data_IF_374152660167
#
_entry.id   IF_374152660167
#
_cell.length_a   1.000
_cell.length_b   1.000
_cell.length_c   1.000
_cell.angle_alpha   90.00
_cell.angle_beta   90.00
_cell.angle_gamma   90.00
#
_symmetry.space_group_name_H-M   'P 1'
#
loop_
_entity.id
_entity.type
_entity.pdbx_description
1 polymer ?
#
# COMPACT_ATOMS: atom_id res chain seq x y z
N UNK A 1 -18.44 -10.69 9.43
CA UNK A 1 -18.23 -11.37 8.40
C UNK A 1 -16.70 -10.33 8.36
N UNK A 2 -15.70 -10.83 8.05
CA UNK A 2 -14.41 -10.63 8.01
C UNK A 2 -14.20 -9.47 6.52
N UNK A 3 -13.37 -8.11 6.94
CA UNK A 3 -13.56 -7.25 5.64
C UNK A 3 -12.03 -7.43 4.79
N UNK A 4 -12.17 -7.42 3.88
CA UNK A 4 -10.15 -7.38 3.24
C UNK A 4 -9.45 -6.57 3.64
N UNK A 5 -8.51 -7.13 3.88
CA UNK A 5 -7.41 -5.97 4.42
C UNK A 5 -7.02 -4.80 3.50
N UNK A 6 -7.65 -5.19 2.27
CA UNK A 6 -6.87 -4.40 0.68
C UNK A 6 -7.88 -2.86 1.17
N UNK A 7 -9.09 -3.49 1.20
CA UNK A 7 -10.31 -2.64 1.16
C UNK A 7 -10.02 -1.66 2.36
N UNK A 8 -9.70 -2.67 3.41
CA UNK A 8 -9.42 -1.10 4.72
C UNK A 8 -8.28 -0.32 4.63
N UNK A 9 -7.23 -0.87 4.52
CA UNK A 9 -6.07 0.08 3.83
C UNK A 9 -6.66 1.15 2.70
N UNK A 10 -7.01 0.83 2.08
CA UNK A 10 -7.78 1.80 0.87
C UNK A 10 -8.87 2.48 1.69
N UNK A 11 -10.27 2.10 2.37
CA UNK A 11 -10.54 3.36 2.83
C UNK A 11 -9.54 4.09 3.70
N UNK A 12 -8.73 3.98 4.71
CA UNK A 12 -8.12 4.64 5.45
C UNK A 12 -7.06 5.59 4.75
N UNK A 13 -6.50 5.03 3.65
CA UNK A 13 -5.79 6.21 2.97
C UNK A 13 -6.82 7.14 2.00
N UNK A 14 -7.31 6.52 1.28
CA UNK A 14 -8.35 7.69 1.04
C UNK A 14 -8.90 9.33 2.17
N UNK A 15 -9.55 8.55 3.04
CA UNK A 15 -9.87 9.35 4.17
C UNK A 15 -8.82 10.06 4.58
N UNK A 16 -7.13 9.49 4.39
CA UNK A 16 -5.92 10.17 5.04
C UNK A 16 -5.29 11.80 3.78
N UNK A 17 -6.29 11.53 2.87
CA UNK A 17 -5.98 12.54 1.30
C UNK A 17 -6.08 13.83 1.93
N UNK A 18 -6.94 14.69 2.73
CA UNK A 18 -7.19 15.94 2.92
C UNK A 18 -6.21 16.78 2.96
N UNK A 19 -5.20 16.86 3.67
CA UNK A 19 -3.86 17.41 4.02
C UNK A 19 -3.49 17.01 2.14
N UNK A 20 -3.92 16.48 1.18
CA UNK A 20 -2.81 15.94 0.14
C UNK A 20 -3.17 15.93 -1.64
N UNK A 21 -4.72 16.75 -1.30
CA UNK A 21 -5.32 16.58 -2.68
C UNK A 21 -4.62 16.97 -3.92
N UNK A 22 -3.20 17.83 -3.75
CA UNK A 22 -2.43 18.35 -4.49
C UNK A 22 -1.41 17.66 -5.02
N UNK A 23 -1.27 16.40 -4.39
CA UNK A 23 -0.27 15.17 -4.07
C UNK A 23 0.46 15.54 -5.71
N UNK A 24 1.54 15.25 -6.15
CA UNK A 24 2.06 14.91 -7.37
C UNK A 24 2.43 13.24 -7.40
N UNK A 25 3.11 13.04 -6.24
CA UNK A 25 3.39 11.45 -6.15
C UNK A 25 3.12 10.96 -4.44
N UNK A 26 2.64 9.71 -4.16
CA UNK A 26 3.49 9.33 -3.15
C UNK A 26 4.50 8.93 -2.61
N UNK A 27 5.78 9.13 -2.10
CA UNK A 27 6.93 8.46 -2.33
C UNK A 27 7.38 6.52 -1.97
N UNK A 28 6.60 6.98 -0.76
CA UNK A 28 6.33 5.39 0.13
C UNK A 28 5.16 5.44 1.19
N UNK A 29 4.79 4.20 1.52
CA UNK A 29 4.52 3.93 2.90
C UNK A 29 5.06 3.26 3.59
N UNK A 30 5.56 3.59 4.82
CA UNK A 30 6.25 2.88 6.11
C UNK A 30 5.41 2.30 7.48
N UNK A 31 5.87 1.28 7.99
CA UNK A 31 5.15 0.66 9.10
C UNK A 31 3.73 0.55 9.46
N UNK A 32 3.23 -0.04 8.17
CA UNK A 32 1.71 0.00 8.09
C UNK A 32 1.73 -1.51 9.05
N UNK A 33 0.93 -1.05 10.31
CA UNK A 33 0.24 -2.46 10.78
C UNK A 33 -0.98 -2.59 10.60
N UNK A 34 -1.73 -3.74 10.95
CA UNK A 34 -2.97 -4.23 10.75
C UNK A 34 -3.33 -5.02 11.97
N UNK A 35 -3.66 -3.80 12.99
CA UNK A 35 -3.62 -3.96 14.44
C UNK A 35 -4.53 -4.88 15.06
N UNK A 36 -5.75 -4.88 14.79
CA UNK A 36 -6.81 -5.25 14.69
C UNK A 36 -7.91 -5.84 13.38
N UNK A 37 -8.33 -6.64 13.84
CA UNK A 37 -9.17 -6.93 12.52
C UNK A 37 -10.56 -6.54 12.27
N UNK A 38 -10.72 -6.14 11.03
CA UNK A 38 -12.01 -5.06 10.98
C UNK A 38 -13.40 -6.22 10.43
N UNK A 39 -14.23 -5.84 10.84
CA UNK A 39 -15.44 -6.74 10.39
C UNK A 39 -16.70 -5.44 9.76
N UNK A 40 -17.24 -6.36 9.11
CA UNK A 40 -18.84 -5.50 8.37
C UNK A 40 -19.23 -4.91 9.50
N UNK A 41 -20.28 -3.35 9.48
CA UNK A 41 -20.72 -3.06 10.47
C UNK A 41 -19.60 -1.77 11.19
N UNK A 42 -18.22 -2.42 10.96
CA UNK A 42 -17.02 -1.36 11.97
C UNK A 42 -17.06 -0.14 10.95
N UNK A 43 -17.10 0.83 12.19
CA UNK A 43 -17.20 2.54 11.48
C UNK A 43 -15.87 3.21 11.47
N UNK A 44 -14.82 3.40 11.08
CA UNK A 44 -13.25 3.43 10.89
C UNK A 44 -13.33 5.25 11.20
N UNK A 45 -12.35 5.40 11.80
CA UNK A 45 -12.31 7.65 11.78
C UNK A 45 -10.70 7.16 11.61
N UNK A 46 -10.15 7.99 10.47
CA UNK A 46 -8.66 7.93 10.49
C UNK A 46 -8.33 9.75 10.32
N UNK A 47 -7.21 9.47 11.59
CA UNK A 47 -6.63 11.18 12.01
C UNK A 47 -5.27 10.63 10.87
N UNK A 48 -5.23 11.78 10.27
CA UNK A 48 -3.70 11.90 9.65
C UNK A 48 -3.46 13.52 10.54
N UNK A 49 -1.84 13.29 11.01
CA UNK A 49 -1.18 14.05 11.50
C UNK A 49 0.27 14.40 10.35
N UNK A 50 0.70 15.52 10.20
CA UNK A 50 1.78 16.42 9.85
C UNK A 50 2.75 16.30 10.52
N UNK A 51 3.79 15.40 10.66
CA UNK A 51 4.44 14.97 11.85
C UNK A 51 5.90 15.22 11.11
N UNK A 52 5.98 15.61 9.83
CA UNK A 52 7.77 16.80 9.21
C UNK A 52 7.21 17.23 8.21
N UNK A 53 7.69 17.87 7.50
CA UNK A 53 8.15 19.05 5.99
C UNK A 53 9.24 19.13 6.11
N UNK A 54 9.84 18.89 4.81
CA UNK A 54 10.80 19.16 3.85
C UNK A 54 11.19 19.30 2.77
N UNK A 55 11.50 20.61 2.01
CA UNK A 55 11.84 21.30 0.94
C UNK A 55 12.32 20.16 0.04
N UNK A 56 11.82 19.95 -1.26
CA UNK A 56 12.82 19.47 -2.26
C UNK A 56 13.67 20.24 -2.52
N UNK A 57 14.80 19.78 -2.72
CA UNK A 57 15.70 20.56 -3.43
C UNK A 57 15.79 20.92 -5.02
N UNK A 58 15.60 22.65 -5.12
CA UNK A 58 15.39 23.57 -5.97
C UNK A 58 16.18 23.06 -7.01
N UNK A 59 15.40 22.93 -8.56
CA UNK A 59 15.78 22.66 -9.62
C UNK A 59 15.75 23.43 -10.97
N UNK A 60 16.73 24.14 -11.13
CA UNK A 60 15.83 25.10 -12.18
C UNK A 60 14.42 24.68 -13.38
N UNK A 61 14.35 25.68 -13.69
CA UNK A 61 12.52 24.92 -14.49
C UNK A 61 11.63 24.23 -13.89
N UNK A 62 11.95 23.65 -12.66
CA UNK A 62 10.73 22.90 -12.08
C UNK A 62 10.17 24.05 -10.89
N UNK A 63 8.66 24.04 -10.78
CA UNK A 63 8.35 24.59 -9.40
C UNK A 63 8.61 23.92 -8.58
N UNK A 64 8.56 24.90 -6.97
CA UNK A 64 8.56 24.56 -5.77
C UNK A 64 7.41 23.51 -5.13
N UNK A 65 8.66 22.11 -4.25
CA UNK A 65 7.53 21.15 -3.84
C UNK A 65 7.96 21.05 -2.83
N UNK A 66 7.59 19.76 -1.78
CA UNK A 66 7.98 19.41 -0.75
C UNK A 66 7.62 17.66 -0.15
N UNK A 67 8.31 17.14 0.48
CA UNK A 67 7.48 16.26 1.42
C UNK A 67 7.21 16.27 2.47
N UNK A 68 6.09 15.93 2.72
CA UNK A 68 4.95 16.18 3.85
C UNK A 68 5.17 15.10 4.46
N UNK A 69 5.57 14.43 5.66
CA UNK A 69 5.66 13.68 6.43
C UNK A 69 4.31 13.28 7.57
N UNK A 70 3.35 12.25 7.32
CA UNK A 70 1.87 12.07 7.68
C UNK A 70 2.13 10.82 8.60
N UNK A 71 1.64 11.03 9.70
CA UNK A 71 1.01 9.76 10.14
C UNK A 71 -0.39 9.47 10.24
N UNK A 72 -0.51 8.92 10.29
CA UNK A 72 -1.96 7.75 9.96
C UNK A 72 -2.21 6.81 10.81
N UNK A 73 -3.29 7.32 11.92
CA UNK A 73 -4.01 6.31 12.96
C UNK A 73 -5.32 6.68 12.64
N UNK A 74 -5.72 4.79 12.57
CA UNK A 74 -7.16 4.47 12.10
C UNK A 74 -7.79 3.58 13.06
N UNK A 75 -8.96 4.04 13.97
CA UNK A 75 -9.80 3.97 14.86
C UNK A 75 -11.16 3.26 14.14
N UNK A 76 -11.40 2.24 15.52
CA UNK A 76 -13.07 1.87 15.35
C UNK A 76 -13.64 2.46 15.86
N UNK A 77 -15.27 2.10 16.18
CA UNK A 77 -16.06 2.77 16.93
C UNK A 77 -16.20 2.69 18.10
N UNK A 78 -15.42 1.86 18.85
CA UNK A 78 -15.22 1.37 20.06
C UNK A 78 -13.85 2.19 20.62
N UNK A 79 -13.09 2.52 19.72
CA UNK A 79 -11.79 3.07 19.89
C UNK A 79 -10.44 2.39 19.57
N UNK A 80 -10.55 1.05 19.77
CA UNK A 80 -9.38 0.05 19.11
C UNK A 80 -8.98 0.45 17.88
N UNK A 81 -7.18 0.58 18.26
CA UNK A 81 -6.87 0.84 16.67
C UNK A 81 -6.83 0.08 15.98
N UNK A 82 -7.55 0.00 14.73
CA UNK A 82 -7.31 -0.99 13.37
C UNK A 82 -5.93 -0.84 12.49
N UNK A 83 -5.59 0.43 12.19
CA UNK A 83 -4.09 0.53 11.59
C UNK A 83 -3.92 1.60 12.24
N UNK A 84 -2.07 1.51 11.75
CA UNK A 84 -1.37 2.41 12.09
C UNK A 84 -0.04 2.64 11.19
N UNK A 85 -0.06 3.97 10.69
CA UNK A 85 0.55 3.50 9.34
C UNK A 85 1.53 5.27 9.05
N UNK A 86 2.64 5.34 8.39
CA UNK A 86 3.12 6.88 7.80
C UNK A 86 2.88 6.58 6.39
N UNK A 87 2.95 7.54 5.76
CA UNK A 87 3.13 7.95 4.21
C UNK A 87 3.82 9.47 4.19
N UNK A 88 4.65 9.79 2.61
CA UNK A 88 4.96 10.39 2.63
C UNK A 88 4.98 11.44 0.76
N UNK A 89 4.10 11.85 0.71
CA UNK A 89 3.19 12.46 -0.46
C UNK A 89 4.20 13.85 -1.05
N UNK A 90 4.78 14.06 -2.02
CA UNK A 90 5.93 15.09 -2.41
C UNK A 90 4.25 16.07 -3.17
N UNK A 91 4.36 17.11 -2.39
CA UNK A 91 3.26 18.66 -2.98
C UNK A 91 3.83 19.31 -3.63
N UNK A 92 2.88 20.34 -4.08
CA UNK A 92 3.49 21.48 -5.12
C UNK A 92 3.45 22.90 -3.91
N UNK A 93 4.30 23.74 -3.80
CA UNK A 93 4.38 24.83 -2.98
C UNK A 93 3.23 25.48 -4.17
N UNK A 94 2.17 26.48 -3.45
CA UNK A 94 1.49 27.47 -3.75
C UNK A 94 2.42 28.63 -4.89
N UNK A 95 3.54 28.74 -4.16
CA UNK A 95 4.24 30.05 -4.73
C UNK A 95 5.17 28.92 -5.58
N UNK A 96 5.77 28.77 -6.67
CA UNK A 96 6.77 27.81 -7.51
C UNK A 96 7.94 28.40 -6.99
N UNK A 97 8.48 29.66 -6.80
CA UNK A 97 9.75 30.06 -6.28
C UNK A 97 9.87 30.33 -5.03
N UNK A 98 9.09 29.21 -4.11
CA UNK A 98 8.82 29.30 -2.27
C UNK A 98 10.63 28.58 -2.11
N UNK A 99 11.02 29.68 -1.04
CA UNK A 99 11.95 28.89 0.22
C UNK A 99 11.33 28.69 1.32
N UNK A 100 10.74 27.27 1.73
CA UNK A 100 9.76 27.03 2.76
C UNK A 100 10.97 27.16 4.17
N UNK A 101 12.78 26.91 3.77
CA UNK A 101 13.00 26.24 5.00
C UNK A 101 12.90 25.34 5.52
N UNK A 102 11.96 24.48 5.42
CA UNK A 102 11.95 23.16 5.99
C UNK A 102 12.71 22.43 5.53
N UNK A 103 13.39 21.57 6.41
CA UNK A 103 13.96 20.54 6.29
C UNK A 103 14.32 19.51 7.75
N UNK A 104 13.05 19.24 8.09
CA UNK A 104 12.80 18.36 9.00
C UNK A 104 13.78 16.89 9.23
N UNK A 105 13.63 15.96 10.28
CA UNK A 105 14.16 15.04 9.64
C UNK A 105 12.87 14.07 9.77
N UNK A 106 12.99 13.05 9.21
CA UNK A 106 11.55 11.63 8.77
C UNK A 106 12.12 10.64 9.87
N UNK A 107 13.16 10.42 10.61
CA UNK A 107 13.31 9.18 11.62
C UNK A 107 12.14 8.68 12.34
N UNK A 108 11.39 9.72 12.69
CA UNK A 108 9.93 10.28 13.46
C UNK A 108 9.03 8.64 12.62
N UNK A 109 9.27 7.99 11.66
CA UNK A 109 8.93 7.13 10.90
C UNK A 109 9.57 5.75 10.99
N UNK A 110 8.99 4.71 11.48
CA UNK A 110 9.68 3.25 11.58
C UNK A 110 10.37 3.01 10.65
N UNK A 111 11.74 2.89 10.85
CA UNK A 111 12.26 2.01 9.58
C UNK A 111 11.89 0.80 9.38
N UNK A 112 11.78 -0.36 10.25
CA UNK A 112 11.15 -1.95 10.52
C UNK A 112 9.96 -1.74 11.24
N UNK A 113 9.36 -3.04 11.26
CA UNK A 113 8.89 -3.36 11.86
C UNK A 113 9.31 -4.51 12.56
N UNK A 114 8.88 -4.58 13.97
CA UNK A 114 9.83 -6.10 14.91
C UNK A 114 9.25 -6.96 14.74
N UNK A 115 9.37 -8.57 14.52
CA UNK A 115 8.82 -9.82 15.11
C UNK A 115 7.79 -9.65 16.25
N UNK A 116 8.59 -9.11 17.08
CA UNK A 116 7.29 -8.81 18.44
C UNK A 116 6.41 -7.47 18.41
N UNK A 117 6.56 -6.67 17.57
CA UNK A 117 5.47 -5.67 17.06
C UNK A 117 4.31 -6.72 16.35
N UNK A 118 5.10 -7.01 15.11
CA UNK A 118 4.29 -8.09 14.34
C UNK A 118 3.07 -9.17 14.96
N UNK A 119 4.29 -9.95 15.70
CA UNK A 119 3.17 -11.10 16.41
C UNK A 119 2.21 -11.10 17.45
N UNK A 120 2.71 -9.34 18.21
CA UNK A 120 1.39 -9.06 19.38
C UNK A 120 0.17 -9.04 18.62
N UNK A 121 -0.28 -8.87 17.49
CA UNK A 121 -1.36 -8.52 16.65
C UNK A 121 -2.06 -9.51 15.41
N UNK A 122 -1.22 -10.52 15.81
CA UNK A 122 -1.78 -11.86 15.28
C UNK A 122 -3.46 -11.82 15.96
N UNK A 123 -4.09 -12.47 15.20
CA UNK A 123 -5.58 -12.59 15.69
C UNK A 123 -5.79 -13.99 16.74
N UNK A 124 -6.35 -14.03 17.68
CA UNK A 124 -6.46 -15.91 18.22
C UNK A 124 -7.69 -16.05 17.46
N UNK A 125 -7.12 -17.27 16.42
CA UNK A 125 -8.41 -17.99 16.01
C UNK A 125 -7.68 -19.12 15.93
N UNK A 126 -8.66 -19.93 15.72
CA UNK A 126 -8.75 -20.91 15.33
C UNK A 126 -7.76 -21.89 14.54
N UNK A 127 -6.91 -21.74 14.24
CA UNK A 127 -6.33 -21.98 12.71
C UNK A 127 -6.06 -23.85 12.79
N UNK A 128 -6.34 -24.07 13.13
CA UNK A 128 -6.12 -25.80 13.57
C UNK A 128 -7.26 -26.18 12.59
N UNK A 129 -8.47 -25.53 12.74
CA UNK A 129 -9.78 -26.00 12.55
C UNK A 129 -9.88 -25.70 10.81
N UNK A 130 -9.30 -24.34 10.84
CA UNK A 130 -8.88 -24.26 9.09
C UNK A 130 -8.21 -25.12 8.47
N UNK A 131 -6.98 -25.84 9.44
CA UNK A 131 -5.98 -26.66 8.51
C UNK A 131 -6.89 -28.14 8.42
N UNK A 132 -7.61 -28.68 9.21
CA UNK A 132 -8.40 -29.84 9.26
C UNK A 132 -9.28 -29.88 7.97
N UNK A 133 -9.98 -28.73 7.70
CA UNK A 133 -10.67 -28.09 6.51
C UNK A 133 -10.12 -28.30 5.22
N UNK A 134 -8.93 -27.47 5.13
CA UNK A 134 -8.07 -27.70 4.03
C UNK A 134 -6.40 -28.07 4.28
N UNK A 135 -6.32 -29.36 3.96
CA UNK A 135 -5.51 -29.87 4.42
C UNK A 135 -4.26 -29.34 3.47
N UNK A 136 -4.41 -29.07 2.24
CA UNK A 136 -3.13 -28.66 1.78
C UNK A 136 -2.56 -27.29 2.01
N UNK A 137 -3.25 -26.73 2.89
CA UNK A 137 -2.60 -25.57 3.82
C UNK A 137 -1.42 -25.68 4.52
N UNK A 138 -1.34 -27.11 4.53
CA UNK A 138 -0.35 -27.31 5.66
C UNK A 138 1.32 -27.50 4.72
N UNK A 139 0.96 -27.37 3.76
CA UNK A 139 1.99 -27.10 2.64
C UNK A 139 3.61 -26.42 3.11
N UNK A 140 4.44 -26.62 3.02
CA UNK A 140 5.10 -26.33 3.76
C UNK A 140 6.15 -24.69 2.83
N UNK A 141 6.20 -23.31 3.21
CA UNK A 141 6.73 -22.72 2.52
C UNK A 141 8.04 -22.90 2.20
N UNK A 142 8.76 -22.23 1.27
CA UNK A 142 10.32 -22.52 0.83
C UNK A 142 10.80 -21.47 1.17
N UNK A 143 11.48 -20.98 2.15
CA UNK A 143 12.24 -19.49 1.92
C UNK A 143 13.03 -19.31 0.94
N UNK A 144 12.89 -18.56 0.54
CA UNK A 144 14.07 -17.81 -1.36
C UNK A 144 13.19 -17.97 -2.39
N UNK A 145 11.84 -19.13 -2.42
CA UNK A 145 11.50 -19.57 -3.19
C UNK A 145 10.73 -18.08 -4.10
N UNK A 146 10.80 -17.96 -5.54
CA UNK A 146 9.66 -16.85 -5.81
C UNK A 146 8.67 -17.57 -6.75
N UNK A 147 7.49 -17.05 -6.49
CA UNK A 147 6.40 -17.34 -7.51
C UNK A 147 6.45 -16.15 -8.61
N UNK A 148 6.42 -17.11 -9.82
CA UNK A 148 6.13 -16.21 -10.93
C UNK A 148 3.94 -16.35 -10.95
N UNK A 149 3.61 -15.13 -10.76
CA UNK A 149 2.21 -15.30 -10.64
C UNK A 149 1.42 -15.55 -12.60
N UNK A 150 1.00 -16.52 -13.24
CA UNK A 150 0.98 -16.50 -14.54
C UNK A 150 -0.23 -15.47 -14.95
N UNK A 151 -1.39 -15.34 -13.99
CA UNK A 151 -2.44 -14.36 -14.07
C UNK A 151 -1.96 -12.86 -13.94
N UNK A 152 -1.90 -12.01 -15.14
CA UNK A 152 -2.15 -10.76 -15.60
C UNK A 152 -2.94 -10.30 -15.08
N UNK A 153 -3.33 -8.92 -14.65
CA UNK A 153 -4.76 -8.16 -14.54
C UNK A 153 -4.68 -6.69 -15.38
N UNK A 154 -5.75 -6.30 -15.97
CA UNK A 154 -5.92 -5.28 -16.96
C UNK A 154 -6.01 -4.20 -15.36
N UNK A 155 -5.77 -3.55 -15.80
CA UNK A 155 -6.43 -2.04 -14.75
C UNK A 155 -7.52 -1.27 -15.52
N UNK A 156 -8.22 -1.28 -14.23
CA UNK A 156 -9.93 -1.21 -14.86
C UNK A 156 -10.22 0.04 -13.71
N UNK A 157 -11.50 0.44 -14.09
CA UNK A 157 -12.11 1.55 -13.51
C UNK A 157 -11.24 2.16 -12.26
N UNK A 158 -10.14 2.50 -12.45
CA UNK A 158 -9.08 3.12 -11.20
C UNK A 158 -10.14 4.25 -10.73
N UNK A 159 -10.62 5.26 -11.31
CA UNK A 159 -10.94 6.32 -10.50
C UNK A 159 -12.36 6.29 -9.76
N UNK A 160 -13.15 4.88 -9.88
CA UNK A 160 -14.43 4.50 -8.98
C UNK A 160 -13.79 3.98 -7.69
N UNK A 161 -12.49 2.80 -7.85
CA UNK A 161 -12.09 2.37 -6.43
C UNK A 161 -11.66 4.34 -5.75
N UNK A 162 -10.97 5.81 -6.17
CA UNK A 162 -10.82 6.50 -5.45
C UNK A 162 -11.76 7.38 -4.99
N UNK A 163 -12.76 7.19 -5.90
CA UNK A 163 -14.35 7.97 -5.14
C UNK A 163 -14.86 6.64 -4.31
N UNK A 164 -15.15 5.50 -4.15
CA UNK A 164 -15.59 4.39 -3.21
C UNK A 164 -14.69 4.76 -2.01
N UNK A 165 -13.37 5.07 -1.80
CA UNK A 165 -12.67 5.15 -0.85
C UNK A 165 -12.51 6.49 -0.72
N UNK A 166 -13.21 7.53 -0.54
CA UNK A 166 -13.29 9.09 -0.64
C UNK A 166 -11.93 9.50 -0.39
N UNK A 167 -10.89 8.83 -1.89
CA UNK A 167 -9.81 9.09 -1.84
C UNK A 167 -9.82 10.55 -2.77
N UNK A 168 -9.36 11.79 -2.30
CA UNK A 168 -9.60 13.36 -2.92
C UNK A 168 -8.03 13.51 -3.82
N UNK A 169 -6.90 12.93 -3.59
CA UNK A 169 -5.80 12.97 -5.01
C UNK A 169 -6.96 13.54 -6.07
N UNK A 170 -6.25 14.38 -6.52
CA UNK A 170 -7.14 14.91 -7.64
C UNK A 170 -6.40 14.40 -9.61
N UNK A 171 -5.19 14.22 -9.11
CA UNK A 171 -4.26 13.10 -10.11
C UNK A 171 -4.45 12.14 -10.52
N UNK A 172 -5.83 11.49 -9.63
CA UNK A 172 -6.26 9.96 -10.10
C UNK A 172 -7.62 10.41 -10.72
N UNK A 173 -7.92 11.70 -10.77
CA UNK A 173 -9.61 12.12 -11.91
C UNK A 173 -9.84 12.99 -12.20
N UNK A 174 -8.63 13.69 -12.60
CA UNK A 174 -8.19 14.78 -13.08
C UNK A 174 -6.65 14.34 -14.20
N UNK A 175 -6.92 14.60 -15.44
CA UNK A 175 -5.70 14.39 -16.40
C UNK A 175 -5.28 15.71 -16.08
N UNK A 176 -5.26 16.64 -16.03
CA UNK A 176 -4.24 18.14 -15.50
C UNK A 176 -3.71 17.98 -14.49
N UNK A 177 -3.98 17.56 -13.91
CA UNK A 177 -2.95 17.32 -12.51
C UNK A 177 -2.08 16.12 -12.45
N UNK A 178 -1.68 16.08 -13.60
CA UNK A 178 -0.75 14.91 -13.61
C UNK A 178 0.91 15.39 -14.65
N UNK A 179 1.94 15.36 -14.34
CA UNK A 179 2.22 15.81 -15.35
C UNK A 179 2.97 14.84 -16.68
N UNK A 180 1.86 13.91 -16.99
CA UNK A 180 2.19 12.61 -17.60
C UNK A 180 0.65 13.55 -18.93
N UNK A 181 -0.20 14.62 -18.41
CA UNK A 181 -1.54 15.25 -19.06
C UNK A 181 -2.67 13.81 -19.19
N UNK A 182 -2.58 12.64 -18.35
CA UNK A 182 -2.81 11.30 -18.42
C UNK A 182 -3.23 11.21 -17.14
N UNK A 183 -4.30 10.59 -16.49
CA UNK A 183 -4.88 10.58 -15.12
C UNK A 183 -4.05 9.44 -14.26
N UNK A 184 -3.02 9.24 -13.25
CA UNK A 184 -1.93 8.64 -12.38
C UNK A 184 -3.16 7.80 -11.74
N UNK A 185 -2.93 6.25 -11.86
CA UNK A 185 -3.97 5.04 -10.98
C UNK A 185 -3.43 5.47 -9.50
N UNK A 186 -4.42 5.49 -8.51
CA UNK A 186 -3.61 5.32 -7.47
C UNK A 186 -3.10 4.12 -7.07
N UNK A 187 -2.14 4.55 -6.15
CA UNK A 187 -1.14 3.41 -5.93
C UNK A 187 -1.75 2.00 -5.11
N UNK A 188 -2.85 2.46 -4.42
CA UNK A 188 -3.76 1.02 -3.53
C UNK A 188 -4.42 0.25 -4.88
N UNK A 189 -4.48 1.12 -5.91
CA UNK A 189 -5.24 -0.07 -6.59
C UNK A 189 -4.36 -1.19 -7.25
N UNK A 190 -3.25 -0.89 -7.29
CA UNK A 190 -1.67 -1.47 -7.89
C UNK A 190 -1.73 -2.30 -6.53
N UNK A 191 -1.57 -2.07 -5.93
CA UNK A 191 -1.70 -3.27 -4.34
C UNK A 191 -2.91 -3.63 -4.46
N UNK A 192 -4.02 -3.46 -5.06
CA UNK A 192 -5.11 -4.34 -4.44
C UNK A 192 -5.02 -5.39 -5.58
N UNK A 193 -4.44 -5.66 -6.57
CA UNK A 193 -4.69 -6.13 -8.00
C UNK A 193 -3.22 -7.32 -7.32
N UNK A 194 -1.80 -6.63 -6.85
CA UNK A 194 -0.91 -7.62 -6.53
C UNK A 194 -1.78 -8.11 -5.10
N UNK A 195 -2.03 -7.98 -4.54
CA UNK A 195 -2.83 -8.70 -2.98
C UNK A 195 -3.91 -9.96 -3.82
N UNK A 196 -4.79 -9.57 -4.92
CA UNK A 196 -5.57 -10.79 -5.20
C UNK A 196 -4.31 -11.49 -6.27
N UNK A 197 -3.62 -11.37 -6.94
CA UNK A 197 -2.30 -12.02 -7.08
C UNK A 197 -1.22 -12.86 -6.41
N UNK A 198 -1.22 -12.47 -5.15
CA UNK A 198 -0.85 -12.62 -4.12
C UNK A 198 -1.43 -13.96 -3.64
N UNK A 199 -2.96 -13.96 -3.34
CA UNK A 199 -3.84 -14.47 -3.06
C UNK A 199 -4.05 -16.14 -4.17
N UNK A 200 -3.42 -15.69 -5.67
CA UNK A 200 -3.37 -17.04 -6.09
C UNK A 200 -2.06 -17.65 -6.47
N UNK A 201 -1.07 -17.22 -6.02
CA UNK A 201 0.33 -18.17 -5.30
C UNK A 201 -0.02 -18.62 -4.10
N UNK A 202 -0.68 -17.79 -3.23
CA UNK A 202 -0.58 -18.28 -1.37
C UNK A 202 -1.91 -18.27 -1.48
N UNK A 203 -2.41 -19.55 -1.70
CA UNK A 203 -4.62 -19.50 -2.27
C UNK A 203 -4.52 -19.84 -0.35
N UNK A 204 -3.67 -19.82 0.63
CA UNK A 204 -3.93 -20.12 1.82
C UNK A 204 -3.93 -19.01 3.03
N UNK A 205 -3.57 -17.77 2.61
CA UNK A 205 -3.66 -16.90 2.97
C UNK A 205 -4.72 -16.31 3.67
N UNK A 206 -4.91 -16.14 5.07
CA UNK A 206 -5.69 -15.37 6.01
C UNK A 206 -6.01 -13.77 6.12
N UNK A 207 -4.63 -13.56 6.38
CA UNK A 207 -5.17 -11.77 6.18
C UNK A 207 -3.64 -11.43 6.06
N UNK A 208 -3.45 -9.94 5.78
CA UNK A 208 -2.17 -9.51 5.57
C UNK A 208 -1.94 -8.73 6.70
N UNK A 209 -1.20 -8.71 7.48
CA UNK A 209 -0.73 -8.13 9.35
C UNK A 209 -0.21 -7.12 9.08
N UNK A 210 1.14 -6.31 7.86
CA UNK A 210 2.00 -5.38 7.90
C UNK A 210 2.50 -5.17 6.46
N UNK A 211 3.16 -3.65 6.12
CA UNK A 211 3.98 -3.70 5.30
C UNK A 211 5.05 -3.21 5.73
N UNK A 212 5.93 -3.80 5.79
CA UNK A 212 7.09 -2.93 5.70
C UNK A 212 7.67 -1.51 4.99
N UNK A 213 7.52 -2.05 3.48
CA UNK A 213 8.42 -0.64 2.74
C UNK A 213 6.84 -1.04 1.49
N UNK A 214 6.15 0.03 0.97
CA UNK A 214 5.76 -0.04 -0.26
C UNK A 214 6.46 1.36 -1.18
N UNK A 215 7.02 0.96 -2.31
CA UNK A 215 7.66 2.09 -2.78
C UNK A 215 6.89 1.98 -4.94
N UNK A 216 6.29 3.64 -4.67
CA UNK A 216 6.18 3.43 -6.10
C UNK A 216 6.88 3.89 -7.14
N UNK A 217 8.10 2.73 -7.87
CA UNK A 217 8.76 2.69 -8.61
C UNK A 217 8.79 3.47 -9.92
N UNK A 218 7.27 2.95 -10.29
CA UNK A 218 6.87 4.00 -11.66
C UNK A 218 5.55 4.15 -12.04
N UNK A 219 4.93 5.21 -12.45
CA UNK A 219 3.32 5.58 -12.91
C UNK A 219 2.84 4.33 -13.28
N UNK A 220 1.69 4.02 -12.99
CA UNK A 220 0.85 3.12 -13.27
C UNK A 220 -0.62 3.62 -14.09
N UNK A 221 -0.83 3.66 -15.25
CA UNK A 221 -2.16 3.90 -16.30
C UNK A 221 -3.33 3.07 -16.11
N UNK A 222 -4.42 3.67 -16.35
CA UNK A 222 -5.52 2.93 -16.85
C UNK A 222 -5.74 1.92 -17.66
N UNK A 223 -6.25 0.43 -18.33
CA UNK A 223 -5.70 -0.21 -19.25
C UNK A 223 -4.12 -0.89 -19.43
N UNK A 224 -3.39 -0.30 -18.25
CA UNK A 224 -1.91 -1.03 -17.82
C UNK A 224 -2.46 -2.52 -17.66
N UNK A 225 -1.61 -3.66 -18.11
CA UNK A 225 -1.72 -5.13 -17.51
C UNK A 225 -0.81 -5.63 -16.45
N UNK A 226 -0.81 -5.33 -15.40
CA UNK A 226 -0.02 -6.07 -14.19
C UNK A 226 0.37 -7.65 -13.75
N UNK A 227 1.38 -7.62 -13.33
CA UNK A 227 1.72 -8.89 -13.10
C UNK A 227 2.47 -8.90 -12.14
N UNK A 228 2.85 -9.74 -10.96
CA UNK A 228 3.21 -9.49 -9.76
C UNK A 228 4.41 -11.28 -9.87
N UNK A 229 5.63 -10.73 -9.03
CA UNK A 229 6.33 -11.74 -8.57
C UNK A 229 6.40 -11.72 -7.03
N UNK A 230 6.54 -13.04 -6.22
CA UNK A 230 6.27 -13.23 -5.27
C UNK A 230 7.24 -13.84 -4.70
N UNK A 231 8.05 -12.95 -3.94
CA UNK A 231 9.40 -13.82 -2.89
C UNK A 231 9.80 -14.22 -1.25
N UNK A 232 8.92 -15.54 -0.94
CA UNK A 232 9.24 -15.80 0.32
C UNK A 232 10.25 -15.25 0.64
N UNK A 233 10.72 -14.20 1.61
CA UNK A 233 11.94 -13.84 2.70
C UNK A 233 12.22 -14.81 3.94
N UNK A 234 11.22 -14.84 4.72
CA UNK A 234 11.24 -15.61 5.82
C UNK A 234 10.12 -16.24 6.32
N UNK A 235 9.67 -16.83 7.37
CA UNK A 235 8.81 -17.53 7.88
C UNK A 235 8.76 -17.70 9.72
N UNK A 236 7.75 -17.26 10.18
CA UNK A 236 7.70 -17.08 11.63
C UNK A 236 6.46 -18.21 12.03
N UNK A 237 6.97 -19.35 12.78
CA UNK A 237 5.63 -19.96 13.57
C UNK A 237 5.08 -19.18 14.77
N UNK A 238 4.05 -19.12 14.60
CA UNK A 238 3.01 -18.89 15.63
C UNK A 238 1.81 -19.22 16.18
N UNK A 239 1.51 -19.93 16.99
CA UNK A 239 0.77 -20.97 17.88
C UNK A 239 0.68 -22.22 16.25
N UNK A 240 -0.50 -22.15 15.84
CA UNK A 240 -1.23 -23.28 14.66
C UNK A 240 -1.22 -22.45 13.42
N UNK A 241 -0.49 -21.27 13.48
CA UNK A 241 -0.02 -20.66 12.13
C UNK A 241 1.75 -20.23 11.59
N UNK A 242 1.47 -19.58 10.50
CA UNK A 242 2.77 -19.23 9.54
C UNK A 242 2.64 -17.33 9.56
N UNK A 243 3.37 -16.76 9.87
CA UNK A 243 3.44 -15.47 9.33
C UNK A 243 4.61 -15.54 8.08
N UNK A 244 4.53 -14.87 6.95
CA UNK A 244 5.55 -15.26 6.30
C UNK A 244 5.58 -13.99 5.70
N UNK A 245 7.16 -13.57 5.66
CA UNK A 245 7.93 -12.29 5.22
C UNK A 245 7.89 -12.22 3.48
N UNK A 246 7.08 -11.13 2.91
CA UNK A 246 6.97 -11.83 1.49
C UNK A 246 7.85 -10.08 0.84
N UNK A 247 7.90 -10.13 -0.49
CA UNK A 247 8.64 -9.41 -1.49
C UNK A 247 7.86 -9.38 -2.66
N UNK A 248 6.88 -8.80 -3.36
CA UNK A 248 6.21 -8.43 -4.38
C UNK A 248 6.49 -7.26 -4.78
N UNK A 249 7.12 -7.89 -6.26
CA UNK A 249 7.32 -6.85 -7.41
C UNK A 249 6.27 -6.98 -8.06
N UNK A 250 5.88 -5.48 -8.90
CA UNK A 250 4.62 -5.28 -9.68
C UNK A 250 5.54 -5.10 -11.22
N UNK A 251 5.15 -5.76 -12.58
CA UNK A 251 5.65 -5.25 -13.64
C UNK A 251 4.61 -4.89 -14.26
N UNK A 252 4.39 -3.60 -15.54
CA UNK A 252 3.07 -3.15 -16.45
C UNK A 252 3.81 -3.31 -17.43
N UNK A 253 3.09 -3.95 -18.49
CA UNK A 253 3.02 -3.88 -19.28
C UNK A 253 2.00 -2.55 -19.59
N UNK A 254 2.08 -2.01 -20.70
CA UNK A 254 1.95 -0.49 -20.94
C UNK A 254 0.76 -1.03 -21.88
N UNK A 255 -0.53 -0.31 -21.34
CA UNK A 255 -2.22 0.22 -21.64
C UNK A 255 -2.56 1.38 -22.85
N UNK A 256 -3.16 1.60 -23.59
CA UNK A 256 -3.53 2.64 -24.42
C UNK A 256 -3.36 4.30 -23.58
N UNK A 257 -3.48 3.83 -22.31
CA UNK A 257 -3.61 5.36 -21.65
C UNK A 257 -2.46 5.68 -20.72
N UNK A 258 -1.24 4.96 -21.22
CA UNK A 258 0.12 5.29 -21.15
C UNK A 258 0.58 6.13 -22.33
N UNK A 259 1.28 6.84 -21.68
CA UNK A 259 2.30 7.69 -22.82
C UNK A 259 3.00 6.51 -23.75
N UNK A 260 3.03 7.09 -25.01
CA UNK A 260 3.19 5.67 -26.03
C UNK A 260 5.11 5.80 -26.17
N UNK A 261 5.95 6.55 -25.57
CA UNK A 261 7.03 6.55 -24.99
C UNK A 261 7.70 5.82 -23.84
N UNK A 262 6.48 5.58 -22.93
CA UNK A 262 7.29 5.25 -21.95
C UNK A 262 6.77 3.38 -21.89
N UNK A 263 8.29 2.37 -21.43
CA UNK A 263 8.13 1.45 -21.67
C UNK A 263 7.28 0.58 -20.79
N UNK A 264 7.13 -0.37 -20.71
CA UNK A 264 6.72 -1.67 -19.64
C UNK A 264 8.10 -1.59 -19.19
N UNK A 265 7.67 -1.58 -17.68
CA UNK A 265 8.64 -1.60 -16.18
C UNK A 265 8.21 -2.12 -15.46
N UNK A 266 8.80 -2.54 -14.12
CA UNK A 266 8.58 -2.30 -12.41
C UNK A 266 7.91 -1.32 -12.00
N UNK A 267 6.96 -1.26 -11.69
CA UNK A 267 5.90 -0.38 -10.65
C UNK A 267 5.93 -0.31 -9.27
N UNK A 268 5.69 -1.55 -9.02
CA UNK A 268 5.90 -1.58 -7.18
C UNK A 268 6.71 -2.30 -6.93
N UNK A 269 7.59 -2.25 -6.06
CA UNK A 269 7.92 -3.15 -4.76
C UNK A 269 7.33 -3.08 -3.64
N UNK A 270 6.92 -4.00 -2.70
CA UNK A 270 6.00 -4.21 -1.74
C UNK A 270 6.81 -5.42 -0.91
N UNK A 271 6.90 -4.71 -0.10
CA UNK A 271 7.35 -6.07 1.06
C UNK A 271 6.29 -5.71 2.49
N UNK A 272 5.74 -7.12 2.65
CA UNK A 272 4.92 -7.53 3.43
C UNK A 272 4.51 -8.67 4.24
N UNK A 273 3.86 -8.77 5.84
CA UNK A 273 3.85 -9.44 6.51
C UNK A 273 2.50 -10.50 5.94
N UNK A 274 2.15 -11.52 5.94
CA UNK A 274 1.30 -12.28 5.58
C UNK A 274 0.73 -13.71 6.72
N UNK A 275 -0.37 -13.90 7.03
CA UNK A 275 -0.84 -14.95 8.09
C UNK A 275 -1.08 -15.63 7.17
N UNK A 276 -0.69 -16.99 7.36
CA UNK A 276 -1.35 -18.35 6.74
C UNK A 276 -1.64 -19.19 7.52
N UNK A 277 -2.15 -20.19 7.97
CA UNK A 277 -2.26 -21.36 8.56
C UNK A 277 -1.12 -22.37 9.33
#
# INVERSE_FOLDING_TARGET
MLVNPALVCNLAIGQSTIPSQRVLSNLFYRGLQLLAPVFIQDTLTTRTQVVGLKQNTIKPGRAASGMVALEIKVENQKGETVLHFWRCPMIPCRDPDAKTGHDDDFGIMPAEITDEQLLAHVPDWHFAAYRARYPSASEPLMVGQTLLVEAADTVTCAPELVRMTLNLAMTHTDATRSVYGKRLVYGGHTISIASKQLAMGLPHILQILAWYRCDHVGPVFEGDILSSQITIKDTHKVQDATVAKLSVEVFAKRGPEAPSDLPDAKVLDWSLAALLP
#
